data_IF_911519914804
#
_entry.id   IF_911519914804
#
_cell.length_a   1.000
_cell.length_b   1.000
_cell.length_c   1.000
_cell.angle_alpha   90.00
_cell.angle_beta   90.00
_cell.angle_gamma   90.00
#
_symmetry.space_group_name_H-M   'P 1'
#
loop_
_entity.id
_entity.type
_entity.pdbx_description
1 polymer ?
#
# COMPACT_ATOMS: atom_id res chain seq x y z
N UNK A 1 16.63 1.39 -58.84
CA UNK A 1 15.42 1.33 -58.58
C UNK A 1 15.38 0.45 -56.85
N UNK A 2 16.46 0.82 -56.52
CA UNK A 2 16.45 -0.32 -55.15
C UNK A 2 16.86 0.48 -54.11
N UNK A 3 16.43 1.37 -53.83
CA UNK A 3 17.02 1.94 -52.34
C UNK A 3 15.59 2.72 -51.35
N UNK A 4 14.50 2.21 -51.55
CA UNK A 4 13.15 2.60 -50.44
C UNK A 4 12.80 1.35 -49.72
N UNK A 5 13.33 0.50 -48.95
CA UNK A 5 12.89 -0.38 -48.71
C UNK A 5 13.26 -0.39 -46.87
N UNK A 6 14.41 0.33 -46.32
CA UNK A 6 15.26 0.24 -44.80
C UNK A 6 14.71 1.08 -44.07
N UNK A 7 13.72 1.70 -44.44
CA UNK A 7 12.81 2.73 -43.47
C UNK A 7 11.52 2.09 -42.98
N UNK A 8 11.25 1.28 -42.25
CA UNK A 8 10.15 0.95 -41.27
C UNK A 8 10.64 -0.13 -40.37
N UNK A 9 11.67 -0.03 -39.62
CA UNK A 9 12.00 -0.89 -38.70
C UNK A 9 12.14 -0.55 -37.56
N UNK A 10 12.65 0.67 -37.38
CA UNK A 10 12.66 1.39 -36.19
C UNK A 10 11.37 2.10 -35.30
N UNK A 11 10.99 0.96 -33.71
CA UNK A 11 9.69 0.54 -33.60
C UNK A 11 8.96 -0.09 -32.72
N UNK A 12 9.83 -1.31 -32.54
CA UNK A 12 9.39 -2.44 -31.71
C UNK A 12 10.22 -2.25 -30.42
N UNK A 13 9.45 -1.97 -29.08
CA UNK A 13 10.25 -1.94 -27.81
C UNK A 13 10.88 -3.46 -28.05
N UNK A 14 12.09 -3.56 -27.09
CA UNK A 14 13.31 -4.66 -26.83
C UNK A 14 12.52 -5.63 -26.67
N UNK A 15 11.83 -6.84 -27.32
CA UNK A 15 11.31 -7.54 -26.88
C UNK A 15 12.18 -7.95 -25.60
N UNK A 16 11.97 -8.35 -24.38
CA UNK A 16 12.49 -8.84 -23.38
C UNK A 16 13.37 -10.39 -23.48
N UNK A 17 14.39 -10.47 -23.47
CA UNK A 17 14.99 -11.98 -24.31
C UNK A 17 14.31 -13.30 -22.94
N UNK A 18 13.53 -12.97 -22.39
CA UNK A 18 12.88 -14.44 -21.41
C UNK A 18 11.21 -13.96 -21.61
N UNK A 19 10.34 -13.80 -22.51
CA UNK A 19 9.14 -13.84 -22.57
C UNK A 19 8.31 -15.24 -22.27
N UNK A 20 8.05 -15.60 -20.74
CA UNK A 20 7.63 -16.91 -20.65
C UNK A 20 5.93 -16.68 -20.58
N UNK A 21 5.38 -17.97 -20.53
CA UNK A 21 3.81 -17.58 -20.41
C UNK A 21 3.20 -16.67 -19.23
N UNK A 22 2.55 -15.53 -20.04
CA UNK A 22 1.98 -14.57 -19.33
C UNK A 22 0.59 -15.57 -17.86
N UNK A 23 0.07 -16.77 -18.48
CA UNK A 23 -0.44 -16.92 -17.82
C UNK A 23 -0.22 -17.49 -16.32
N UNK A 24 0.70 -18.06 -16.36
CA UNK A 24 1.22 -19.19 -15.10
C UNK A 24 1.65 -17.98 -14.14
N UNK A 25 2.27 -16.65 -14.78
CA UNK A 25 3.13 -15.09 -13.66
C UNK A 25 1.79 -14.66 -13.11
N UNK A 26 0.49 -14.69 -14.23
CA UNK A 26 -0.31 -14.02 -13.78
C UNK A 26 -1.03 -14.69 -12.61
N UNK A 27 -1.22 -16.26 -12.95
CA UNK A 27 -1.60 -17.34 -11.87
C UNK A 27 -1.28 -17.00 -10.56
N UNK A 28 0.38 -17.05 -10.49
CA UNK A 28 0.44 -16.86 -9.19
C UNK A 28 0.40 -15.64 -8.58
N UNK A 29 0.93 -14.42 -8.98
CA UNK A 29 0.45 -13.11 -8.88
C UNK A 29 -0.66 -12.69 -8.28
N UNK A 30 -1.88 -13.55 -8.68
CA UNK A 30 -3.58 -13.59 -8.55
C UNK A 30 -3.17 -14.12 -6.94
N UNK A 31 -3.12 -15.24 -6.55
CA UNK A 31 -3.07 -16.49 -5.49
C UNK A 31 -2.27 -15.54 -4.55
N UNK A 32 -0.90 -14.80 -4.86
CA UNK A 32 0.04 -13.80 -3.70
C UNK A 32 -0.93 -13.18 -3.18
N UNK A 33 -1.56 -12.67 -4.19
CA UNK A 33 -2.23 -11.31 -3.99
C UNK A 33 -3.79 -11.35 -3.26
N UNK A 34 -4.22 -12.51 -2.95
CA UNK A 34 -5.56 -12.96 -2.16
C UNK A 34 -4.70 -12.28 -0.63
N UNK A 35 -3.36 -12.26 -0.02
CA UNK A 35 -3.07 -12.13 0.94
C UNK A 35 -3.00 -10.58 1.09
N UNK A 36 -3.23 -9.97 0.03
CA UNK A 36 -3.51 -8.53 0.45
C UNK A 36 -4.81 -7.75 -0.16
N UNK A 37 -5.61 -9.04 -0.39
CA UNK A 37 -7.32 -8.94 -0.10
C UNK A 37 -7.68 -8.71 1.29
N UNK A 38 -6.82 -9.87 2.11
CA UNK A 38 -7.21 -10.27 3.73
C UNK A 38 -6.47 -8.52 4.47
N UNK A 39 -5.23 -8.10 3.67
CA UNK A 39 -5.29 -6.89 4.69
C UNK A 39 -5.64 -5.51 4.01
N UNK A 40 -6.24 -5.38 2.66
CA UNK A 40 -7.17 -4.50 2.22
C UNK A 40 -8.41 -4.98 3.61
N UNK A 41 -9.35 -5.93 3.55
CA UNK A 41 -10.05 -6.04 4.18
C UNK A 41 -10.01 -5.88 5.83
N UNK A 42 -8.74 -5.64 6.43
CA UNK A 42 -9.09 -5.49 7.77
C UNK A 42 -8.55 -3.52 8.05
N UNK A 43 -8.15 -2.68 6.74
CA UNK A 43 -8.26 -1.89 6.93
C UNK A 43 -9.90 -1.35 6.72
N UNK A 44 -10.75 -2.02 5.45
CA UNK A 44 -11.52 -1.58 5.54
C UNK A 44 -12.59 -1.90 6.79
N UNK A 45 -12.51 -2.69 7.42
CA UNK A 45 -13.68 -3.67 8.09
C UNK A 45 -13.77 -2.60 9.52
N UNK A 46 -12.66 -1.75 10.17
CA UNK A 46 -12.45 -0.58 11.04
C UNK A 46 -14.06 -0.01 10.76
N UNK A 47 -14.61 0.79 9.68
CA UNK A 47 -15.01 1.55 9.18
C UNK A 47 -16.63 1.00 9.31
N UNK A 48 -17.19 0.10 9.47
CA UNK A 48 -18.65 -0.04 9.60
C UNK A 48 -18.43 -0.81 10.96
N UNK A 49 -17.39 -1.53 11.29
CA UNK A 49 -17.33 -2.39 12.68
C UNK A 49 -17.55 -1.53 13.76
N UNK A 50 -16.44 -0.08 14.11
CA UNK A 50 -16.25 0.62 14.92
C UNK A 50 -18.06 1.25 15.60
N UNK A 51 -18.56 1.74 14.91
CA UNK A 51 -20.26 2.57 14.71
C UNK A 51 -21.04 1.06 15.61
N UNK A 52 -21.03 -0.13 14.77
CA UNK A 52 -21.87 -1.38 15.26
C UNK A 52 -21.01 -1.66 16.45
N UNK A 53 -20.09 -1.83 17.11
CA UNK A 53 -19.44 -2.01 18.45
C UNK A 53 -20.11 -0.77 19.52
N UNK A 54 -19.85 0.55 19.09
CA UNK A 54 -20.26 1.41 20.33
C UNK A 54 -21.96 1.80 19.71
N UNK A 55 -22.49 1.37 19.11
CA UNK A 55 -24.15 1.33 19.27
C UNK A 55 -24.75 0.10 20.00
N UNK A 56 -23.75 -1.16 19.98
CA UNK A 56 -23.96 -2.35 20.90
C UNK A 56 -23.04 -2.18 21.94
N UNK A 57 -22.82 -1.18 22.74
CA UNK A 57 -21.70 -0.55 23.82
C UNK A 57 -20.76 -1.65 24.14
N UNK A 58 -20.40 -2.23 23.27
CA UNK A 58 -19.19 -3.07 23.36
C UNK A 58 -17.85 -2.08 23.35
N UNK A 59 -18.06 -0.88 22.32
CA UNK A 59 -16.76 0.26 22.74
C UNK A 59 -16.86 1.65 23.50
N UNK A 60 -16.20 2.17 24.03
CA UNK A 60 -16.57 3.31 24.60
C UNK A 60 -15.84 4.29 23.28
N UNK A 61 -15.46 5.82 23.32
CA UNK A 61 -15.05 6.68 22.05
C UNK A 61 -13.40 6.70 22.39
N UNK A 62 -12.74 6.23 23.69
CA UNK A 62 -11.31 6.03 24.10
C UNK A 62 -11.09 4.75 23.27
N UNK A 63 -11.75 4.12 23.56
CA UNK A 63 -11.62 2.21 23.34
C UNK A 63 -11.54 2.23 21.76
N UNK A 64 -12.62 2.58 20.90
CA UNK A 64 -12.73 2.72 19.79
C UNK A 64 -11.33 3.64 19.07
N UNK A 65 -10.70 4.74 19.28
CA UNK A 65 -9.81 4.85 19.26
C UNK A 65 -8.24 3.62 19.15
N UNK A 66 -8.08 3.58 20.47
CA UNK A 66 -7.40 1.98 20.43
C UNK A 66 -7.62 0.97 19.41
N UNK A 67 -9.04 0.44 19.39
CA UNK A 67 -9.37 -0.50 18.31
C UNK A 67 -8.76 -0.44 17.17
N UNK A 68 -8.94 1.00 16.32
CA UNK A 68 -8.29 1.59 15.19
C UNK A 68 -7.38 1.28 14.94
N UNK A 69 -6.28 2.03 15.98
CA UNK A 69 -5.03 2.37 16.19
C UNK A 69 -4.20 0.53 15.84
N UNK A 70 -4.83 0.19 16.74
CA UNK A 70 -3.62 -1.07 17.14
C UNK A 70 -3.39 -2.09 16.29
N UNK A 71 -3.78 -1.90 14.79
CA UNK A 71 -3.91 -2.79 13.88
C UNK A 71 -2.51 -1.91 13.13
N UNK A 72 -2.28 -1.13 13.32
CA UNK A 72 -1.06 0.13 12.96
C UNK A 72 -0.12 -0.40 13.45
N UNK A 73 -0.58 -0.57 15.36
CA UNK A 73 0.85 -1.12 16.23
C UNK A 73 1.01 -2.51 15.49
N UNK A 74 0.60 -3.60 15.16
CA UNK A 74 0.35 -4.77 14.63
C UNK A 74 1.61 -4.87 13.50
N UNK A 75 0.98 -3.59 12.62
CA UNK A 75 1.61 -3.91 11.24
C UNK A 75 3.11 -2.84 11.14
N UNK A 76 3.50 -2.18 12.16
CA UNK A 76 4.43 -1.84 12.49
C UNK A 76 5.67 -2.87 13.15
N UNK A 77 5.10 -3.64 13.88
CA UNK A 77 5.70 -5.04 14.56
C UNK A 77 5.73 -5.73 13.35
N UNK A 78 5.05 -5.94 12.34
CA UNK A 78 4.76 -7.22 11.57
C UNK A 78 5.75 -6.96 10.21
N UNK A 79 5.88 -5.81 9.96
CA UNK A 79 6.97 -5.32 8.84
C UNK A 79 8.39 -5.73 9.40
N UNK A 80 9.08 -5.73 9.60
CA UNK A 80 10.70 -6.10 10.39
C UNK A 80 10.16 -7.32 10.59
N UNK A 81 9.34 -8.02 11.27
CA UNK A 81 9.41 -9.31 11.38
C UNK A 81 9.01 -10.20 9.88
N UNK A 82 8.25 -9.36 9.05
CA UNK A 82 7.97 -10.18 7.88
C UNK A 82 9.41 -10.34 6.60
N UNK A 83 9.86 -8.85 7.37
CA UNK A 83 11.75 -8.99 6.44
C UNK A 83 12.49 -9.73 6.33
N UNK A 84 12.70 -10.48 8.12
CA UNK A 84 13.43 -11.45 8.85
C UNK A 84 13.10 -12.90 8.19
N UNK A 85 11.60 -13.09 8.48
CA UNK A 85 11.04 -14.28 7.51
C UNK A 85 11.31 -14.52 6.30
N UNK A 86 11.37 -13.32 5.26
CA UNK A 86 11.37 -13.55 4.00
C UNK A 86 12.86 -14.11 3.58
N UNK A 87 13.96 -13.31 4.39
CA UNK A 87 15.09 -13.87 4.14
C UNK A 87 15.17 -15.30 4.81
N UNK A 88 14.79 -15.23 6.18
CA UNK A 88 15.18 -17.31 6.62
C UNK A 88 14.33 -18.35 5.75
N UNK A 89 13.18 -17.92 5.95
CA UNK A 89 12.29 -18.84 5.46
C UNK A 89 11.61 -19.12 3.76
N UNK A 90 12.53 -18.08 2.99
CA UNK A 90 11.58 -17.52 1.81
C UNK A 90 10.23 -16.61 1.56
N UNK A 91 10.17 -16.26 0.59
CA UNK A 91 8.99 -15.58 0.17
C UNK A 91 7.50 -16.45 0.35
N UNK A 92 7.75 -17.17 -0.34
CA UNK A 92 6.13 -17.92 -0.04
C UNK A 92 5.61 -18.45 1.07
N UNK A 93 6.67 -19.22 2.22
CA UNK A 93 6.59 -19.67 3.21
C UNK A 93 5.74 -18.10 4.30
N UNK A 94 6.62 -17.17 3.98
CA UNK A 94 6.54 -16.16 5.21
C UNK A 94 4.95 -15.39 4.70
N UNK A 95 4.42 -15.60 3.00
CA UNK A 95 3.25 -15.31 2.82
C UNK A 95 2.18 -15.96 3.43
N UNK A 96 2.47 -17.14 3.39
CA UNK A 96 1.81 -18.66 4.05
C UNK A 96 1.95 -18.73 5.18
N UNK A 97 2.73 -17.70 6.28
CA UNK A 97 2.70 -17.43 7.59
C UNK A 97 2.24 -16.22 8.56
N UNK A 98 1.90 -15.39 7.14
CA UNK A 98 1.35 -14.06 7.69
C UNK A 98 -0.35 -13.88 7.60
N UNK A 99 -0.55 -15.20 6.99
CA UNK A 99 -1.95 -15.80 7.30
C UNK A 99 -2.42 -16.16 8.68
N UNK A 100 -1.46 -16.96 9.10
CA UNK A 100 -1.89 -17.16 10.49
C UNK A 100 -2.21 -15.88 11.29
N UNK A 101 -1.28 -14.80 11.75
CA UNK A 101 -1.71 -14.06 13.07
C UNK A 101 -3.47 -13.02 12.18
N UNK A 102 -4.02 -13.54 10.82
CA UNK A 102 -5.17 -13.15 10.34
C UNK A 102 -6.19 -13.54 11.14
N UNK A 103 -6.07 -15.25 10.68
CA UNK A 103 -6.67 -16.27 11.55
C UNK A 103 -6.71 -15.94 12.69
N UNK A 104 -6.22 -16.05 13.43
CA UNK A 104 -5.88 -15.95 14.66
C UNK A 104 -6.47 -14.75 15.31
N UNK A 105 -6.69 -13.68 14.70
CA UNK A 105 -6.69 -12.59 15.05
C UNK A 105 -8.08 -12.41 15.14
N UNK A 106 -8.59 -12.68 13.56
CA UNK A 106 -10.21 -12.37 13.53
C UNK A 106 -10.78 -13.49 14.19
N UNK A 107 -10.57 -14.80 14.71
CA UNK A 107 -11.10 -15.72 15.34
C UNK A 107 -10.91 -14.97 17.21
N UNK A 108 -10.12 -14.40 17.68
CA UNK A 108 -10.37 -13.70 18.44
C UNK A 108 -11.12 -12.54 19.01
N UNK A 109 -11.09 -11.82 17.77
CA UNK A 109 -12.56 -10.95 17.31
C UNK A 109 -13.78 -11.29 17.67
N UNK A 110 -13.62 -12.64 16.70
CA UNK A 110 -15.18 -13.40 16.77
C UNK A 110 -15.44 -13.75 18.24
N UNK A 111 -14.79 -14.02 18.74
CA UNK A 111 -15.07 -15.23 20.26
C UNK A 111 -14.86 -13.97 21.60
N UNK A 112 -14.96 -12.45 20.94
CA UNK A 112 -14.75 -11.13 21.96
C UNK A 112 -15.98 -11.26 22.77
N UNK A 113 -15.26 -11.43 24.01
CA UNK A 113 -16.38 -11.50 25.90
C UNK A 113 -16.05 -10.35 26.02
N UNK A 114 -15.05 -9.43 25.88
CA UNK A 114 -14.10 -8.77 26.53
C UNK A 114 -13.39 -7.48 25.44
N UNK A 115 -13.13 -6.22 25.63
CA UNK A 115 -12.49 -5.44 24.69
C UNK A 115 -10.90 -6.25 24.53
N UNK A 116 -10.56 -6.11 25.49
CA UNK A 116 -9.27 -7.47 25.58
C UNK A 116 -9.10 -8.18 24.16
N UNK A 117 -10.00 -8.81 24.12
CA UNK A 117 -9.95 -9.78 22.83
C UNK A 117 -9.96 -9.22 21.44
N UNK A 118 -10.46 -7.96 21.47
CA UNK A 118 -10.97 -7.32 20.15
C UNK A 118 -9.06 -6.22 20.18
N UNK A 119 -8.76 -6.19 21.29
CA UNK A 119 -7.84 -5.31 20.79
C UNK A 119 -6.07 -6.14 20.56
N UNK A 120 -6.40 -7.95 20.91
CA UNK A 120 -5.19 -8.43 20.90
C UNK A 120 -5.73 -9.09 19.49
N UNK A 121 -6.69 -8.92 19.09
CA UNK A 121 -7.33 -9.55 17.48
C UNK A 121 -6.90 -8.52 16.40
N UNK A 122 -7.19 -6.79 16.93
CA UNK A 122 -6.31 -6.01 16.03
C UNK A 122 -4.87 -6.26 15.98
N UNK A 123 -4.76 -6.20 17.12
CA UNK A 123 -2.70 -6.20 17.14
C UNK A 123 -2.47 -7.30 16.02
N UNK A 124 -2.83 -8.61 16.52
CA UNK A 124 -2.84 -9.88 15.40
C UNK A 124 -3.26 -9.63 13.71
N UNK A 125 -4.26 -9.36 13.32
CA UNK A 125 -4.61 -8.80 12.03
C UNK A 125 -3.94 -7.81 11.89
N UNK A 126 -3.10 -6.68 12.43
CA UNK A 126 -2.25 -5.91 11.98
C UNK A 126 -0.79 -6.89 11.67
N UNK A 127 -0.43 -7.62 12.52
CA UNK A 127 0.50 -7.86 12.38
C UNK A 127 1.04 -9.22 10.83
N UNK A 128 -0.28 -9.40 10.71
CA UNK A 128 -0.67 -10.28 9.30
C UNK A 128 -0.71 -9.02 8.53
N UNK A 129 -0.83 -8.29 8.31
CA UNK A 129 -0.90 -6.69 7.55
C UNK A 129 0.65 -6.21 6.93
N UNK A 130 1.46 -6.13 8.40
CA UNK A 130 2.35 -6.00 8.00
C UNK A 130 3.64 -6.48 7.44
N UNK A 131 3.42 -8.00 7.51
CA UNK A 131 3.87 -9.02 7.26
C UNK A 131 3.40 -9.26 5.46
N UNK A 132 2.15 -8.87 5.20
CA UNK A 132 1.83 -9.16 3.96
C UNK A 132 2.47 -8.01 3.02
N UNK A 133 2.70 -6.79 4.02
CA UNK A 133 2.83 -5.56 3.54
C UNK A 133 4.14 -5.39 2.61
N UNK A 134 5.25 -6.21 3.09
CA UNK A 134 6.40 -6.61 2.56
C UNK A 134 6.74 -7.66 1.97
N UNK A 135 6.03 -9.04 1.91
CA UNK A 135 5.85 -10.35 1.23
C UNK A 135 5.36 -10.01 0.12
N UNK A 136 4.38 -10.04 -0.10
CA UNK A 136 3.71 -10.12 -1.34
C UNK A 136 4.20 -9.17 -2.38
N UNK A 137 4.65 -7.74 -1.96
CA UNK A 137 4.86 -6.99 -3.37
C UNK A 137 6.42 -7.53 -3.95
N UNK A 138 7.15 -8.27 -2.59
CA UNK A 138 8.44 -8.59 -3.31
C UNK A 138 8.63 -9.94 -3.97
N UNK A 139 7.57 -11.20 -3.44
CA UNK A 139 7.24 -12.12 -4.24
C UNK A 139 7.04 -11.96 -5.78
N UNK A 140 6.14 -10.86 -5.58
CA UNK A 140 5.75 -10.66 -7.08
C UNK A 140 6.66 -9.90 -8.07
N UNK A 141 7.44 -8.97 -7.10
CA UNK A 141 9.11 -8.65 -8.03
C UNK A 141 9.67 -9.03 -8.23
N UNK A 142 9.78 -10.43 -7.82
CA UNK A 142 11.07 -11.00 -8.08
C UNK A 142 10.57 -12.52 -9.14
N UNK A 143 8.83 -13.02 -9.37
CA UNK A 143 8.29 -13.56 -10.62
C UNK A 143 8.55 -12.70 -12.15
N UNK A 144 8.16 -11.71 -11.46
CA UNK A 144 7.86 -10.68 -13.10
C UNK A 144 9.01 -10.51 -14.03
N UNK A 145 8.53 -10.46 -15.01
CA UNK A 145 9.78 -9.90 -16.37
C UNK A 145 9.60 -8.59 -16.12
N UNK A 146 10.96 -8.65 -16.42
CA UNK A 146 11.41 -6.50 -16.36
C UNK A 146 10.61 -5.60 -17.38
N UNK A 147 9.84 -6.54 -18.11
CA UNK A 147 8.71 -5.56 -19.14
C UNK A 147 7.21 -5.84 -18.42
N UNK A 148 6.90 -6.50 -17.40
CA UNK A 148 5.91 -6.83 -16.28
C UNK A 148 5.58 -6.68 -15.34
N UNK A 149 6.52 -6.69 -14.71
CA UNK A 149 7.05 -5.54 -13.17
C UNK A 149 6.17 -4.80 -12.40
N UNK A 150 5.55 -3.88 -13.43
CA UNK A 150 4.88 -2.56 -13.12
C UNK A 150 3.27 -3.22 -12.69
N UNK A 151 2.70 -3.94 -14.04
CA UNK A 151 1.49 -3.99 -14.11
C UNK A 151 1.46 -4.94 -13.55
N UNK A 152 2.28 -6.68 -12.84
CA UNK A 152 1.88 -7.19 -11.71
C UNK A 152 2.01 -6.73 -10.10
N UNK A 153 3.07 -5.61 -9.71
CA UNK A 153 3.40 -4.85 -8.84
C UNK A 153 1.95 -4.17 -8.32
N UNK A 154 1.32 -3.89 -9.74
CA UNK A 154 -0.02 -2.99 -9.58
C UNK A 154 -1.27 -3.92 -9.60
N UNK A 155 -1.30 -5.34 -9.14
CA UNK A 155 -2.42 -5.98 -8.98
C UNK A 155 -2.74 -6.61 -7.47
N UNK A 156 -0.72 -5.74 -6.52
CA UNK A 156 -1.04 -6.01 -5.45
C UNK A 156 -1.78 -4.47 -4.62
N UNK A 157 -1.69 -4.16 -4.73
CA UNK A 157 -2.89 -2.46 -4.09
C UNK A 157 -4.18 -2.40 -5.01
N UNK A 158 -4.66 -2.79 -6.54
CA UNK A 158 -5.50 -3.06 -6.71
C UNK A 158 -6.52 -4.21 -5.84
N UNK A 159 -6.09 -5.20 -5.49
CA UNK A 159 -6.04 -6.63 -4.12
C UNK A 159 -6.35 -6.09 -2.76
N UNK A 160 -6.08 -5.10 -2.39
CA UNK A 160 -5.93 -4.05 -1.46
C UNK A 160 -7.25 -3.51 -1.39
N UNK A 161 -7.27 -2.77 -2.52
CA UNK A 161 -8.50 -1.51 -2.70
C UNK A 161 -9.84 -2.50 -2.31
N UNK A 162 -9.77 -3.50 -3.05
CA UNK A 162 -10.43 -4.78 -3.95
C UNK A 162 -11.20 -5.37 -1.86
N UNK A 163 -10.37 -5.65 -1.34
CA UNK A 163 -10.40 -5.90 0.06
C UNK A 163 -11.33 -4.95 0.83
N UNK A 164 -10.77 -3.25 0.61
CA UNK A 164 -11.33 -2.13 1.37
C UNK A 164 -12.94 -1.97 1.05
N UNK A 165 -12.87 -2.31 -0.49
CA UNK A 165 -14.52 -2.31 -0.70
C UNK A 165 -15.25 -3.77 -0.53
N UNK A 166 -14.96 -4.56 -0.30
CA UNK A 166 -15.45 -5.95 0.18
C UNK A 166 -16.18 -5.38 1.27
N UNK A 167 -15.39 -5.03 2.54
CA UNK A 167 -15.01 -4.80 3.77
C UNK A 167 -16.20 -3.29 3.92
N UNK A 168 -16.59 -2.69 2.90
CA UNK A 168 -17.62 -1.70 3.09
C UNK A 168 -18.80 -2.28 2.04
N UNK A 169 -18.90 -2.89 1.47
CA UNK A 169 -20.07 -3.58 1.10
C UNK A 169 -20.78 -4.75 2.07
N UNK A 170 -20.04 -5.63 2.61
CA UNK A 170 -20.60 -6.23 3.36
C UNK A 170 -20.96 -5.75 4.53
N UNK A 171 -20.18 -4.44 5.20
CA UNK A 171 -20.64 -3.77 6.42
C UNK A 171 -21.79 -2.82 6.49
N UNK A 172 -22.44 -2.61 5.32
CA UNK A 172 -23.83 -2.75 4.94
C UNK A 172 -25.19 -3.55 5.67
N UNK A 173 -25.06 -4.70 5.53
CA UNK A 173 -25.55 -5.68 5.89
C UNK A 173 -25.30 -6.77 7.66
N UNK A 174 -23.48 -6.79 7.39
CA UNK A 174 -23.29 -7.31 8.95
C UNK A 174 -22.73 -6.58 10.06
N UNK A 175 -23.25 -7.10 10.92
CA UNK A 175 -22.88 -6.59 12.04
C UNK A 175 -20.93 -6.54 12.38
N UNK A 176 -20.45 -6.27 13.27
CA UNK A 176 -19.08 -6.23 13.56
C UNK A 176 -18.58 -8.05 13.34
N UNK A 177 -19.31 -8.88 14.36
CA UNK A 177 -18.80 -10.32 14.36
C UNK A 177 -19.25 -10.96 13.25
N UNK A 178 -20.17 -11.03 12.76
CA UNK A 178 -20.41 -11.34 11.12
C UNK A 178 -19.63 -10.97 10.39
N UNK A 179 -19.59 -9.54 10.32
CA UNK A 179 -17.91 -8.98 9.61
C UNK A 179 -17.13 -9.63 9.73
N UNK A 180 -16.41 -9.37 11.26
CA UNK A 180 -15.29 -10.54 11.18
C UNK A 180 -15.15 -11.95 10.74
N UNK A 181 -16.55 -12.72 10.40
CA UNK A 181 -16.36 -14.05 9.65
C UNK A 181 -16.05 -14.16 8.51
N UNK A 182 -16.75 -13.08 7.82
CA UNK A 182 -16.52 -12.96 6.56
C UNK A 182 -15.11 -12.66 6.21
N UNK A 183 -14.16 -11.83 7.05
CA UNK A 183 -13.02 -11.73 7.12
C UNK A 183 -12.08 -12.67 7.08
N UNK A 184 -12.28 -13.65 8.12
CA UNK A 184 -11.60 -15.06 8.50
C UNK A 184 -11.73 -16.24 7.40
N UNK A 185 -13.09 -15.83 6.53
CA UNK A 185 -12.92 -16.88 5.10
C UNK A 185 -12.00 -16.06 4.04
N UNK A 186 -11.69 -14.85 4.44
CA UNK A 186 -10.74 -14.19 3.30
C UNK A 186 -9.49 -14.44 3.66
N UNK A 187 -9.01 -14.42 4.91
CA UNK A 187 -7.58 -14.90 5.25
C UNK A 187 -7.52 -16.39 5.08
N UNK A 188 -8.39 -17.14 5.44
CA UNK A 188 -8.22 -18.55 4.73
C UNK A 188 -8.45 -19.14 3.17
N UNK A 189 -8.66 -18.54 2.49
CA UNK A 189 -8.73 -18.48 1.18
C UNK A 189 -7.35 -17.62 0.84
N UNK A 190 -6.41 -16.96 1.15
CA UNK A 190 -5.29 -16.54 1.25
C UNK A 190 -4.86 -17.60 1.57
N UNK A 191 -4.61 -18.34 2.66
CA UNK A 191 -3.68 -19.04 3.30
C UNK A 191 -3.67 -20.29 2.16
N UNK A 192 -4.29 -20.88 1.73
CA UNK A 192 -5.25 -21.99 1.08
C UNK A 192 -4.29 -21.40 -0.68
N UNK A 193 -4.60 -20.19 -1.02
CA UNK A 193 -3.63 -20.03 -2.12
C UNK A 193 -2.19 -19.72 -2.05
N UNK A 194 -1.68 -19.48 -0.97
CA UNK A 194 -0.25 -19.29 -0.95
C UNK A 194 0.58 -21.04 -0.88
N UNK A 195 -0.51 -22.15 -0.47
CA UNK A 195 -0.10 -23.54 -0.80
C UNK A 195 1.02 -23.14 -2.63
N UNK A 196 -0.48 -23.23 -2.97
CA UNK A 196 -0.30 -23.30 -4.77
C UNK A 196 0.41 -22.30 -5.84
N UNK A 197 1.13 -21.57 -4.46
CA UNK A 197 2.65 -20.97 -5.09
C UNK A 197 3.50 -21.69 -5.20
N UNK A 198 4.84 -21.41 -6.13
CA UNK A 198 6.11 -21.84 -6.33
C UNK A 198 7.09 -20.98 -5.15
N UNK A 199 7.76 -21.13 -5.01
CA UNK A 199 9.36 -20.32 -4.01
C UNK A 199 10.01 -19.69 -4.99
N UNK A 200 10.56 -18.38 -4.76
CA UNK A 200 11.07 -17.54 -5.84
C UNK A 200 12.47 -18.12 -5.98
N UNK A 201 12.90 -18.30 -7.39
CA UNK A 201 13.76 -18.65 -8.18
C UNK A 201 14.99 -17.61 -7.18
N UNK A 202 15.24 -16.83 -6.48
CA UNK A 202 16.20 -15.89 -6.36
C UNK A 202 16.44 -16.19 -4.68
N UNK A 203 15.70 -16.33 -4.66
CA UNK A 203 15.46 -16.85 -2.47
C UNK A 203 16.34 -18.25 -2.86
N UNK A 204 15.77 -19.13 -3.50
CA UNK A 204 16.58 -20.48 -3.60
C UNK A 204 17.83 -20.57 -4.48
N UNK A 205 18.33 -20.02 -4.95
CA UNK A 205 19.40 -19.53 -5.74
C UNK A 205 20.55 -18.62 -4.55
N UNK A 206 20.21 -18.29 -3.27
CA UNK A 206 20.54 -17.75 -2.15
C UNK A 206 20.55 -18.72 -0.99
N UNK A 207 20.07 -19.79 -0.93
CA UNK A 207 20.17 -20.86 -0.29
C UNK A 207 20.97 -21.82 -0.62
N UNK A 208 21.51 -21.96 -2.36
CA UNK A 208 22.43 -22.78 -2.87
C UNK A 208 21.21 -24.19 -3.40
N UNK A 209 20.23 -23.70 -3.88
CA UNK A 209 19.18 -24.92 -4.30
C UNK A 209 19.32 -24.66 -5.44
N UNK A 210 20.40 -25.08 -6.14
CA UNK A 210 19.60 -24.21 -7.85
C UNK A 210 19.15 -25.46 -8.57
N UNK A 211 18.83 -26.59 -8.08
CA UNK A 211 17.70 -27.66 -8.80
C UNK A 211 16.30 -26.73 -8.66
N UNK A 212 16.01 -26.57 -7.33
CA UNK A 212 14.75 -26.24 -6.66
C UNK A 212 14.54 -24.56 -7.76
N UNK A 213 15.71 -24.39 -7.60
CA UNK A 213 15.70 -22.55 -7.99
C UNK A 213 15.01 -22.84 -9.78
N UNK A 214 15.72 -23.82 -10.57
CA UNK A 214 15.46 -24.20 -11.92
C UNK A 214 13.55 -24.44 -12.18
N UNK A 215 13.38 -25.29 -11.12
CA UNK A 215 12.46 -26.23 -11.22
C UNK A 215 10.86 -25.14 -10.63
N UNK A 216 11.35 -24.01 -10.06
CA UNK A 216 10.30 -22.45 -9.30
C UNK A 216 10.51 -21.88 -10.58
N UNK A 217 11.61 -21.88 -11.27
CA UNK A 217 11.54 -20.89 -12.65
C UNK A 217 10.84 -21.11 -13.71
N UNK A 218 10.95 -22.79 -13.77
CA UNK A 218 9.90 -23.33 -14.54
C UNK A 218 7.99 -23.11 -14.63
N UNK A 219 8.49 -23.17 -13.38
CA UNK A 219 7.09 -23.39 -12.68
C UNK A 219 5.83 -21.98 -12.81
N UNK A 220 7.00 -20.73 -12.97
CA UNK A 220 6.26 -19.53 -13.12
C UNK A 220 6.55 -19.09 -14.92
N UNK A 221 7.22 -19.40 -15.60
CA UNK A 221 7.48 -19.06 -17.02
C UNK A 221 7.00 -20.11 -17.67
N UNK A 222 6.85 -21.29 -18.08
CA UNK A 222 6.33 -22.69 -18.69
C UNK A 222 7.00 -23.53 -18.26
N UNK A 223 6.40 -24.99 -18.01
CA UNK A 223 7.13 -26.08 -17.45
C UNK A 223 8.68 -26.34 -18.86
N UNK A 224 7.95 -26.08 -20.07
CA UNK A 224 9.12 -26.33 -20.86
C UNK A 224 10.19 -25.46 -21.83
N UNK A 225 9.90 -24.25 -20.80
CA UNK A 225 10.48 -23.39 -21.50
C UNK A 225 12.36 -23.61 -20.94
N UNK A 226 13.03 -23.05 -21.66
CA UNK A 226 14.65 -23.50 -21.28
C UNK A 226 14.95 -21.81 -20.25
N UNK A 227 14.78 -22.14 -19.25
CA UNK A 227 15.21 -21.24 -17.92
C UNK A 227 16.35 -20.89 -17.27
N UNK A 228 17.86 -21.75 -18.34
CA UNK A 228 19.22 -21.97 -17.64
C UNK A 228 19.50 -20.47 -17.84
N UNK A 229 19.58 -19.39 -18.97
CA UNK A 229 20.17 -18.42 -19.13
C UNK A 229 19.22 -17.00 -18.28
N UNK A 230 18.11 -17.46 -17.81
CA UNK A 230 17.51 -16.53 -16.72
C UNK A 230 17.92 -16.71 -15.47
N UNK A 231 17.92 -17.93 -15.27
CA UNK A 231 18.69 -18.16 -14.28
C UNK A 231 20.36 -17.98 -14.31
N UNK A 232 21.02 -17.64 -14.71
CA UNK A 232 22.25 -17.74 -14.93
C UNK A 232 22.52 -16.08 -14.75
N UNK A 233 21.61 -15.54 -15.46
CA UNK A 233 21.37 -13.83 -15.01
C UNK A 233 21.00 -13.60 -13.72
N UNK A 234 20.38 -14.00 -13.12
CA UNK A 234 19.85 -14.16 -11.71
C UNK A 234 21.26 -14.22 -10.30
N UNK A 235 21.46 -15.65 -10.90
CA UNK A 235 22.79 -15.99 -10.04
C UNK A 235 23.95 -14.97 -10.35
N UNK A 236 24.61 -14.41 -11.50
CA UNK A 236 25.48 -13.24 -11.49
C UNK A 236 25.03 -12.15 -10.62
N UNK A 237 23.60 -11.71 -10.52
CA UNK A 237 23.14 -10.30 -9.98
C UNK A 237 23.55 -10.50 -8.25
N UNK A 238 23.40 -11.60 -8.10
CA UNK A 238 23.20 -12.10 -6.51
C UNK A 238 25.05 -11.98 -6.14
N UNK A 239 25.71 -12.84 -6.85
CA UNK A 239 27.52 -12.36 -6.01
C UNK A 239 27.98 -10.80 -6.57
N UNK A 240 27.10 -9.77 -7.09
CA UNK A 240 27.62 -8.36 -7.08
C UNK A 240 26.86 -7.88 -5.85
N UNK A 241 26.09 -8.39 -4.79
CA UNK A 241 25.65 -7.59 -3.51
C UNK A 241 26.46 -7.49 -2.65
N UNK A 242 27.06 -7.00 -1.54
CA UNK A 242 28.20 -7.15 -0.60
C UNK A 242 26.99 -5.94 -0.01
N UNK A 243 26.44 -6.87 1.84
CA UNK A 243 26.25 -6.17 2.80
C UNK A 243 26.90 -4.50 3.56
N UNK A 244 26.37 -3.62 3.56
CA UNK A 244 27.02 -2.63 4.41
C UNK A 244 26.73 -2.46 5.22
N UNK A 245 27.44 -1.98 6.21
CA UNK A 245 27.24 -1.94 7.91
C UNK A 245 26.32 -0.87 8.38
N UNK A 246 25.65 -0.27 9.24
CA UNK A 246 24.98 0.76 9.74
C UNK A 246 25.49 2.27 9.86
N UNK A 247 27.29 2.20 10.04
CA UNK A 247 28.14 2.69 10.55
C UNK A 247 28.42 3.32 8.97
N UNK A 248 28.37 2.63 8.00
CA UNK A 248 29.06 2.75 6.63
C UNK A 248 27.97 3.62 5.87
N UNK A 249 26.52 3.25 6.52
CA UNK A 249 25.17 4.02 5.45
C UNK A 249 24.94 5.37 6.41
N UNK A 250 25.36 5.67 7.72
CA UNK A 250 24.88 6.98 8.20
C UNK A 250 25.87 8.14 7.65
N UNK A 251 26.99 7.13 7.51
CA UNK A 251 28.23 8.40 7.35
C UNK A 251 28.26 9.15 5.42
N UNK A 252 27.46 8.59 4.83
CA UNK A 252 27.45 8.78 3.22
C UNK A 252 26.06 9.45 3.21
N UNK A 253 26.03 11.12 2.33
CA UNK A 253 25.70 12.11 2.21
C UNK A 253 24.89 11.58 0.71
N UNK A 254 25.39 10.51 0.32
CA UNK A 254 24.33 9.75 -1.17
C UNK A 254 23.53 8.84 -0.22
N UNK A 255 23.43 8.69 0.86
CA UNK A 255 22.30 7.06 1.33
C UNK A 255 21.24 8.36 2.16
N UNK A 256 21.75 9.13 2.88
CA UNK A 256 20.94 9.87 3.99
C UNK A 256 20.22 10.76 2.98
N UNK A 257 20.58 11.75 1.83
CA UNK A 257 18.98 12.17 1.14
C UNK A 257 18.45 11.02 0.30
N UNK A 258 18.78 10.34 0.09
CA UNK A 258 17.29 9.56 -0.40
C UNK A 258 16.24 9.07 0.88
N UNK A 259 17.11 9.00 1.78
CA UNK A 259 16.23 8.37 3.44
C UNK A 259 15.49 9.41 3.74
N UNK A 260 16.07 10.90 3.61
CA UNK A 260 15.03 11.90 4.26
C UNK A 260 14.10 12.04 3.01
N UNK A 261 13.98 12.12 1.78
CA UNK A 261 13.37 12.08 1.00
C UNK A 261 12.16 11.18 1.17
N UNK A 262 12.55 9.80 0.90
CA UNK A 262 11.51 8.48 1.47
C UNK A 262 11.21 8.55 2.93
N UNK A 263 11.54 9.25 4.06
CA UNK A 263 10.79 9.10 5.25
C UNK A 263 9.61 10.43 5.07
N UNK A 264 9.93 11.07 4.77
CA UNK A 264 9.49 12.53 4.51
C UNK A 264 8.28 12.68 3.76
N UNK A 265 8.19 11.52 2.64
CA UNK A 265 7.31 11.68 1.60
C UNK A 265 6.43 10.45 2.20
N UNK A 266 6.86 9.34 3.25
CA UNK A 266 5.93 8.09 3.52
C UNK A 266 5.28 9.49 4.97
N UNK A 267 5.79 10.01 5.84
CA UNK A 267 5.34 11.40 6.58
C UNK A 267 4.11 11.87 6.08
N UNK A 268 4.50 12.65 5.18
CA UNK A 268 3.34 13.15 3.83
C UNK A 268 2.22 12.43 3.58
N UNK A 269 2.46 10.97 3.16
CA UNK A 269 0.85 10.15 2.87
C UNK A 269 0.53 10.19 4.17
N UNK A 270 0.60 9.64 5.28
CA UNK A 270 0.33 9.31 6.13
C UNK A 270 -0.80 10.14 7.53
N UNK A 271 -0.40 11.86 7.14
CA UNK A 271 -0.46 13.16 7.61
C UNK A 271 -1.38 13.60 6.86
N UNK A 272 -1.50 13.16 5.53
CA UNK A 272 -2.86 13.46 4.95
C UNK A 272 -4.29 12.86 5.63
N UNK A 273 -4.39 12.00 6.12
CA UNK A 273 -5.51 11.66 7.24
C UNK A 273 -5.50 10.51 6.37
N UNK A 274 -5.20 9.93 5.36
CA UNK A 274 -5.52 8.78 4.57
C UNK A 274 -6.40 7.62 5.46
N UNK A 275 -5.51 7.14 6.50
CA UNK A 275 -6.02 6.05 7.56
C UNK A 275 -6.94 6.38 8.52
N UNK A 276 -7.13 7.51 8.98
CA UNK A 276 -8.10 7.90 9.95
C UNK A 276 -9.34 8.31 8.68
N UNK A 277 -9.59 9.05 7.70
CA UNK A 277 -10.67 8.59 6.69
C UNK A 277 -10.89 7.22 6.32
N UNK A 278 -10.29 6.76 6.13
CA UNK A 278 -10.90 4.69 5.63
C UNK A 278 -10.98 4.38 7.09
N UNK A 279 -10.40 4.27 8.20
CA UNK A 279 -10.79 3.65 9.10
C UNK A 279 -12.08 4.09 9.88
N UNK A 280 -12.29 5.28 10.24
CA UNK A 280 -14.07 5.97 10.29
C UNK A 280 -14.94 6.45 9.33
N UNK A 281 -14.69 6.04 8.43
CA UNK A 281 -15.53 6.92 7.20
C UNK A 281 -17.00 6.84 7.49
N UNK A 282 -17.35 4.91 7.59
CA UNK A 282 -18.80 5.69 8.12
C UNK A 282 -18.83 6.77 9.50
N UNK A 283 -18.43 6.51 10.59
CA UNK A 283 -18.51 7.62 11.41
C UNK A 283 -18.61 8.80 11.06
N UNK A 284 -17.43 9.25 10.45
CA UNK A 284 -17.37 10.40 9.14
C UNK A 284 -18.53 10.94 8.89
N UNK A 285 -19.40 10.05 8.09
CA UNK A 285 -20.43 10.05 7.21
C UNK A 285 -21.60 9.98 7.96
N UNK A 286 -21.69 9.65 9.05
CA UNK A 286 -23.21 9.49 10.23
C UNK A 286 -22.88 10.35 11.23
N UNK A 287 -21.68 11.42 10.99
CA UNK A 287 -21.91 12.57 11.66
C UNK A 287 -22.53 14.02 10.88
N UNK A 288 -22.25 13.67 9.23
CA UNK A 288 -22.65 14.46 8.52
C UNK A 288 -24.10 14.42 7.77
N UNK A 289 -24.40 13.05 7.42
CA UNK A 289 -25.37 12.40 6.34
C UNK A 289 -25.87 11.06 7.23
N UNK A 290 -26.25 10.78 8.91
CA UNK A 290 -26.84 9.66 9.18
C UNK A 290 -27.33 8.82 8.48
N UNK A 291 -28.48 9.21 7.73
CA UNK A 291 -29.52 8.01 7.11
C UNK A 291 -28.62 7.34 5.28
N UNK A 292 -27.38 8.17 5.04
CA UNK A 292 -26.54 7.60 4.04
C UNK A 292 -25.57 7.59 4.47
N UNK A 293 -24.46 7.12 5.46
CA UNK A 293 -23.44 7.06 5.85
C UNK A 293 -23.10 5.77 5.40
N UNK A 294 -23.54 4.84 5.46
CA UNK A 294 -22.86 3.40 4.66
C UNK A 294 -23.28 3.52 2.99
N UNK A 295 -24.37 4.17 2.54
CA UNK A 295 -24.31 4.04 1.39
C UNK A 295 -22.78 5.14 0.85
N UNK A 296 -23.06 5.74 1.42
CA UNK A 296 -21.33 6.80 1.13
C UNK A 296 -20.54 6.06 1.06
N UNK A 297 -20.36 5.38 1.91
CA UNK A 297 -18.90 4.85 2.71
C UNK A 297 -18.62 4.18 1.12
N UNK A 298 -19.78 3.37 0.78
CA UNK A 298 -19.39 2.22 -0.46
C UNK A 298 -19.43 2.80 -1.22
N UNK A 299 -19.78 3.99 -1.56
CA UNK A 299 -19.87 4.81 -2.98
C UNK A 299 -18.21 4.91 -3.07
N UNK A 300 -17.24 5.53 -1.88
CA UNK A 300 -16.34 5.45 -1.72
C UNK A 300 -15.05 4.17 -1.97
N UNK A 301 -15.49 2.95 -1.82
CA UNK A 301 -15.06 1.42 -2.33
C UNK A 301 -14.77 1.69 -3.40
N UNK A 302 -16.06 1.91 -3.90
CA UNK A 302 -16.17 1.43 -5.51
C UNK A 302 -15.51 2.43 -5.99
N UNK A 303 -15.06 3.73 -6.11
CA UNK A 303 -14.74 4.53 -6.78
C UNK A 303 -13.22 4.24 -6.29
N UNK A 304 -12.54 4.12 -5.43
CA UNK A 304 -11.28 3.80 -4.99
C UNK A 304 -10.84 2.78 -5.94
N UNK A 305 -11.81 1.45 -6.10
CA UNK A 305 -11.14 0.44 -6.87
C UNK A 305 -11.16 0.94 -8.35
N UNK A 306 -11.96 1.76 -9.19
CA UNK A 306 -11.85 2.22 -10.38
C UNK A 306 -10.45 3.59 -10.66
N UNK A 307 -10.74 4.13 -9.41
CA UNK A 307 -9.25 5.25 -9.19
C UNK A 307 -8.15 4.54 -9.39
N UNK A 308 -7.77 3.39 -8.64
CA UNK A 308 -6.85 2.91 -8.33
C UNK A 308 -6.12 1.73 -9.64
N UNK A 309 -7.26 1.63 -10.64
CA UNK A 309 -7.38 1.11 -12.12
C UNK A 309 -6.55 1.66 -13.07
N UNK A 310 -7.40 3.58 -13.07
CA UNK A 310 -7.07 4.40 -13.62
C UNK A 310 -5.27 4.47 -13.73
N UNK A 311 -5.27 4.71 -11.80
CA UNK A 311 -3.35 5.27 -11.73
C UNK A 311 -2.63 4.43 -12.19
N UNK A 312 -3.36 3.07 -12.02
CA UNK A 312 -1.98 1.98 -12.48
C UNK A 312 -1.49 2.13 -14.79
N UNK A 313 -2.70 2.65 -14.92
CA UNK A 313 -2.32 2.52 -16.52
C UNK A 313 -1.96 4.14 -16.72
N UNK A 314 -2.30 5.85 -15.57
CA UNK A 314 -1.36 6.72 -15.56
C UNK A 314 -0.58 6.58 -15.33
N UNK A 315 -0.22 6.11 -14.29
CA UNK A 315 1.79 6.07 -13.87
C UNK A 315 2.67 6.30 -14.83
N UNK A 316 2.65 4.90 -15.54
CA UNK A 316 3.51 4.65 -16.60
C UNK A 316 3.96 5.89 -17.62
N UNK A 317 2.83 6.69 -18.42
CA UNK A 317 2.59 7.75 -18.57
C UNK A 317 3.17 9.40 -18.32
N UNK A 318 2.76 9.72 -16.91
CA UNK A 318 2.24 10.70 -16.70
C UNK A 318 4.22 11.46 -16.02
N UNK A 319 4.56 10.23 -15.54
CA UNK A 319 5.87 10.78 -14.59
C UNK A 319 5.64 10.90 -13.10
N UNK A 320 6.31 10.46 -11.68
CA UNK A 320 6.09 10.14 -10.56
C UNK A 320 5.40 11.14 -9.86
N UNK A 321 6.73 12.55 -10.30
CA UNK A 321 7.05 13.46 -9.48
C UNK A 321 5.45 14.66 -9.54
N UNK A 322 5.22 15.05 -11.18
CA UNK A 322 4.27 15.11 -11.04
C UNK A 322 2.66 14.87 -10.88
N UNK A 323 2.24 13.60 -10.74
CA UNK A 323 1.14 12.72 -10.34
C UNK A 323 1.23 12.79 -8.39
N UNK A 324 2.48 13.30 -7.98
CA UNK A 324 2.62 13.58 -6.75
C UNK A 324 1.83 14.80 -6.26
N UNK A 325 2.05 15.72 -6.96
CA UNK A 325 1.97 17.10 -7.05
C UNK A 325 0.15 17.17 -7.78
N UNK A 326 -0.08 16.73 -8.44
CA UNK A 326 -1.71 16.79 -9.29
C UNK A 326 -2.29 16.37 -8.14
N UNK A 327 -2.17 15.05 -7.41
CA UNK A 327 -2.65 14.12 -6.57
C UNK A 327 -2.95 14.91 -5.02
N UNK A 328 -1.94 16.15 -4.78
CA UNK A 328 -1.54 16.12 -3.45
C UNK A 328 -2.57 17.74 -3.47
N UNK A 329 -2.10 18.41 -4.41
CA UNK A 329 -3.28 19.58 -4.77
C UNK A 329 -4.46 19.34 -4.59
N UNK A 330 -5.29 18.32 -5.33
CA UNK A 330 -6.34 17.82 -5.12
C UNK A 330 -6.88 17.81 -3.90
N UNK A 331 -6.08 16.87 -3.15
CA UNK A 331 -6.18 16.13 -1.60
C UNK A 331 -6.30 17.22 -1.23
N UNK A 332 -5.33 18.59 -0.66
CA UNK A 332 -5.56 19.31 0.18
C UNK A 332 -6.80 20.83 -0.30
N UNK A 333 -6.95 21.07 -1.86
CA UNK A 333 -8.14 21.42 -1.56
C UNK A 333 -9.59 20.81 -1.04
N UNK A 334 -9.87 19.76 -1.57
CA UNK A 334 -10.78 18.99 -1.13
C UNK A 334 -11.01 19.20 0.10
N UNK A 335 -10.25 18.51 1.05
CA UNK A 335 -9.94 18.55 2.90
C UNK A 335 -10.10 19.85 3.05
N UNK A 336 -9.82 21.24 2.06
CA UNK A 336 -9.96 22.46 2.52
C UNK A 336 -11.40 23.03 2.67
N UNK A 337 -12.42 22.37 1.21
CA UNK A 337 -13.86 22.55 1.35
C UNK A 337 -14.41 21.74 2.28
N UNK A 338 -14.10 20.27 2.47
CA UNK A 338 -14.78 19.55 3.35
C UNK A 338 -14.91 20.41 5.20
N UNK A 339 -13.42 21.14 5.27
CA UNK A 339 -13.49 21.56 6.66
C UNK A 339 -14.53 22.87 6.47
N UNK A 340 -14.48 23.45 5.62
CA UNK A 340 -15.45 24.49 5.18
C UNK A 340 -16.73 23.92 5.38
N UNK A 341 -17.04 22.93 4.63
CA UNK A 341 -18.47 22.17 4.88
C UNK A 341 -19.29 21.93 6.41
N UNK A 342 -17.97 21.98 7.27
CA UNK A 342 -18.46 21.45 8.38
C UNK A 342 -18.60 22.92 9.37
N UNK A 343 -17.96 24.05 8.93
CA UNK A 343 -18.06 25.12 9.74
C UNK A 343 -19.52 25.86 9.09
N UNK A 344 -19.63 25.78 7.96
CA UNK A 344 -21.23 25.94 7.43
C UNK A 344 -22.07 25.21 7.73
N UNK A 345 -22.57 23.88 7.90
CA UNK A 345 -23.04 22.80 8.60
C UNK A 345 -23.31 23.26 10.06
N UNK A 346 -22.34 23.56 10.98
CA UNK A 346 -22.96 23.88 12.34
C UNK A 346 -23.98 25.21 12.13
N UNK A 347 -23.45 26.19 11.46
CA UNK A 347 -24.00 27.33 11.27
C UNK A 347 -25.53 26.95 10.63
N UNK A 348 -25.87 26.08 10.22
CA UNK A 348 -27.14 25.88 9.23
C UNK A 348 -27.57 26.57 8.40
N UNK A 349 -26.29 27.11 7.47
CA UNK A 349 -26.14 27.80 6.40
C UNK A 349 -26.44 27.34 4.98
N UNK A 350 -26.33 25.77 5.18
CA UNK A 350 -26.81 24.97 3.71
C UNK A 350 -28.17 24.70 3.25
N UNK A 351 -28.16 24.57 2.05
CA UNK A 351 -29.73 23.50 1.67
C UNK A 351 -29.36 22.19 2.34
N UNK A 352 -30.23 21.61 2.37
CA UNK A 352 -30.20 20.10 2.83
C UNK A 352 -29.77 19.30 1.49
N UNK A 353 -30.07 19.66 0.18
CA UNK A 353 -28.80 18.82 -0.32
C UNK A 353 -27.78 18.84 -0.84
N UNK A 354 -27.25 20.31 -0.63
CA UNK A 354 -25.85 20.31 -0.22
C UNK A 354 -24.91 20.18 0.74
N UNK A 355 -25.92 19.80 1.79
CA UNK A 355 -25.35 19.33 3.22
C UNK A 355 -25.16 17.62 2.81
N UNK A 356 -25.94 17.22 2.00
CA UNK A 356 -25.76 16.09 1.91
C UNK A 356 -24.64 15.48 0.98
N UNK A 357 -24.70 16.06 -0.18
CA UNK A 357 -23.70 16.04 -1.43
C UNK A 357 -22.15 16.26 -0.96
N UNK A 358 -22.03 17.52 -0.36
CA UNK A 358 -20.56 17.80 -0.48
C UNK A 358 -20.03 16.99 0.33
N UNK A 359 -19.91 16.09 1.56
CA UNK A 359 -19.13 15.75 2.11
C UNK A 359 -18.41 14.23 1.50
N UNK A 360 -20.22 13.94 0.31
CA UNK A 360 -19.47 12.65 -0.42
C UNK A 360 -18.51 12.75 -1.34
N UNK A 361 -18.77 14.03 -1.88
CA UNK A 361 -17.92 14.67 -3.27
C UNK A 361 -16.41 14.69 -2.98
N UNK A 362 -16.34 15.42 -1.30
CA UNK A 362 -15.26 15.68 -0.95
C UNK A 362 -14.70 14.66 -0.99
N UNK A 363 -14.94 13.94 -0.39
CA UNK A 363 -14.31 12.53 0.13
C UNK A 363 -13.93 11.86 -0.35
N UNK A 364 -15.21 11.20 -1.92
CA UNK A 364 -14.74 10.92 -2.96
C UNK A 364 -13.58 11.12 -4.08
N UNK A 365 -13.29 12.88 -3.86
CA UNK A 365 -12.44 13.39 -4.75
C UNK A 365 -11.21 13.57 -4.46
N UNK A 366 -10.98 12.94 -2.66
CA UNK A 366 -10.32 13.42 -1.78
C UNK A 366 -9.40 11.84 -2.02
N UNK A 367 -10.18 10.87 -2.25
CA UNK A 367 -10.04 9.27 -1.85
C UNK A 367 -8.86 9.05 -3.42
N UNK A 368 -9.90 9.75 -4.49
CA UNK A 368 -9.28 9.38 -5.73
C UNK A 368 -8.17 10.21 -6.12
N UNK A 369 -7.35 11.55 -5.90
CA UNK A 369 -6.48 11.90 -5.62
C UNK A 369 -5.24 11.43 -5.02
N UNK A 370 -5.83 10.58 -3.42
CA UNK A 370 -4.76 9.93 -2.94
C UNK A 370 -4.51 8.34 -4.01
N UNK A 371 -5.64 7.61 -4.45
CA UNK A 371 -5.25 6.35 -5.47
C UNK A 371 -4.78 6.86 -6.35
N UNK A 372 -4.75 8.27 -7.35
CA UNK A 372 -3.90 8.51 -8.16
C UNK A 372 -2.20 8.57 -8.02
N UNK A 373 -1.92 9.19 -6.82
CA UNK A 373 -0.59 9.69 -6.50
C UNK A 373 -0.26 9.06 -5.36
N UNK A 374 -0.84 9.67 -4.32
CA UNK A 374 0.06 9.49 -2.79
C UNK A 374 -0.35 7.37 -2.48
N UNK A 375 -1.25 7.21 -2.59
CA UNK A 375 -1.28 5.50 -2.43
C UNK A 375 0.17 4.99 -2.92
N UNK A 376 0.23 4.70 -4.46
CA UNK A 376 1.01 3.86 -4.85
C UNK A 376 2.55 3.95 -5.03
N UNK A 377 2.69 5.61 -5.42
CA UNK A 377 3.91 6.61 -6.01
C UNK A 377 4.86 6.53 -4.59
N UNK A 378 4.51 6.76 -3.59
CA UNK A 378 5.46 6.70 -2.13
C UNK A 378 6.03 5.46 -2.29
N UNK A 379 5.59 4.24 -2.21
CA UNK A 379 6.12 2.86 -2.62
C UNK A 379 7.22 2.43 -3.37
N UNK A 380 6.55 3.09 -4.50
CA UNK A 380 7.92 3.08 -5.74
C UNK A 380 8.83 3.73 -5.92
N UNK A 381 8.78 5.52 -5.47
CA UNK A 381 9.76 6.07 -5.04
C UNK A 381 10.78 5.12 -4.45
N UNK A 382 10.49 4.71 -3.51
CA UNK A 382 11.17 3.97 -2.14
C UNK A 382 12.09 3.17 -3.00
N UNK A 383 11.65 2.43 -4.09
CA UNK A 383 12.22 1.42 -4.73
C UNK A 383 13.15 1.81 -5.82
N UNK A 384 12.73 3.50 -5.86
CA UNK A 384 13.47 3.90 -7.28
C UNK A 384 14.72 4.56 -6.89
N UNK A 385 14.49 5.49 -5.69
CA UNK A 385 15.51 6.34 -4.83
C UNK A 385 16.85 5.41 -4.57
N UNK A 386 16.79 4.37 -3.84
CA UNK A 386 17.74 3.90 -3.15
C UNK A 386 18.84 2.97 -3.89
N UNK A 387 19.77 3.16 -3.70
CA UNK A 387 20.80 2.09 -3.96
C UNK A 387 20.68 0.80 -3.79
N UNK A 388 21.43 -0.27 -4.37
CA UNK A 388 20.98 -1.24 -4.42
C UNK A 388 21.94 -2.02 -3.28
N UNK A 389 23.07 -1.35 -3.16
CA UNK A 389 24.11 -1.36 -1.64
C UNK A 389 23.28 -1.45 -0.44
N UNK A 390 22.10 -0.23 -0.46
CA UNK A 390 21.68 -0.18 0.84
C UNK A 390 20.08 0.11 1.02
N UNK A 391 19.26 -0.78 -0.18
CA UNK A 391 17.83 -0.99 0.13
C UNK A 391 16.93 -1.40 1.01
N UNK A 392 17.72 -2.46 1.61
CA UNK A 392 16.82 -3.48 2.75
C UNK A 392 17.06 -2.79 4.24
N UNK A 393 18.16 -1.73 4.20
CA UNK A 393 18.20 -1.08 5.73
C UNK A 393 17.18 0.24 5.37
N UNK A 394 17.20 0.99 4.20
CA UNK A 394 16.62 2.28 4.46
C UNK A 394 14.93 2.10 4.02
N UNK A 395 14.32 0.49 3.47
CA UNK A 395 13.34 0.52 2.87
C UNK A 395 12.17 0.16 4.59
N UNK A 396 13.14 -0.40 5.06
CA UNK A 396 12.88 -0.75 6.46
C UNK A 396 12.70 0.40 7.57
N UNK A 397 13.41 1.32 7.38
CA UNK A 397 12.90 2.42 7.96
C UNK A 397 12.13 3.45 7.54
N UNK A 398 11.93 3.54 6.16
CA UNK A 398 10.96 4.56 5.68
C UNK A 398 9.65 3.20 5.94
N UNK A 399 9.69 1.75 5.79
CA UNK A 399 8.78 1.50 6.62
C UNK A 399 7.41 1.53 7.59
N UNK A 400 9.11 1.39 8.48
CA UNK A 400 8.48 1.80 9.83
C UNK A 400 8.26 3.04 10.32
N UNK A 401 8.85 4.50 9.54
CA UNK A 401 8.22 5.62 9.81
C UNK A 401 6.64 5.72 9.36
N UNK A 402 6.38 5.04 8.02
CA UNK A 402 4.71 4.95 7.99
C UNK A 402 3.84 4.20 8.55
N UNK A 403 4.09 3.15 9.26
CA UNK A 403 3.78 2.70 10.34
C UNK A 403 3.33 3.63 11.70
N UNK A 404 4.60 4.14 12.04
CA UNK A 404 4.37 4.96 13.13
C UNK A 404 3.70 5.82 13.38
N UNK A 405 3.88 6.92 11.69
CA UNK A 405 2.59 7.93 11.30
C UNK A 405 1.31 7.71 11.27
N UNK A 406 1.16 5.94 10.87
CA UNK A 406 -0.29 5.81 11.14
C UNK A 406 -0.91 5.81 12.16
N UNK A 407 0.00 4.88 13.20
CA UNK A 407 -0.44 4.73 14.11
C UNK A 407 -0.51 6.34 15.10
N UNK A 408 -0.07 7.10 15.21
CA UNK A 408 -0.37 8.52 15.55
C UNK A 408 -1.16 9.44 14.75
N UNK A 409 -1.26 9.27 13.58
CA UNK A 409 -2.47 10.06 12.83
C UNK A 409 -4.12 9.17 13.33
N UNK A 410 -3.95 7.37 13.53
CA UNK A 410 -5.14 6.82 13.84
C UNK A 410 -5.72 7.12 15.04
N UNK A 411 -4.84 7.30 15.93
CA UNK A 411 -4.86 6.94 17.44
C UNK A 411 -5.63 8.41 17.83
N UNK A 412 -4.40 9.18 17.36
CA UNK A 412 -5.09 10.88 17.65
C UNK A 412 -6.11 11.74 17.49
N UNK A 413 -6.56 11.02 16.15
CA UNK A 413 -7.67 10.89 15.12
C UNK A 413 -9.14 12.12 16.26
N UNK A 414 -9.60 10.98 17.17
CA UNK A 414 -10.73 11.34 17.92
C UNK A 414 -10.40 12.08 19.25
N UNK A 415 -8.75 12.56 19.51
CA UNK A 415 -8.72 13.29 20.24
C UNK A 415 -8.48 14.88 19.55
N UNK A 416 -7.99 14.89 18.14
CA UNK A 416 -7.68 15.81 17.38
C UNK A 416 -9.00 16.40 17.31
N UNK A 417 -9.76 15.48 16.85
CA UNK A 417 -11.78 16.55 16.43
C UNK A 417 -11.92 17.43 17.97
N UNK A 418 -11.89 16.47 19.50
CA UNK A 418 -12.26 16.73 20.47
C UNK A 418 -11.32 18.21 20.62
N UNK A 419 -9.92 18.72 19.88
CA UNK A 419 -9.32 19.68 20.67
C UNK A 419 -9.43 21.05 19.93
N UNK A 420 -9.52 20.65 18.10
CA UNK A 420 -9.66 21.43 17.04
C UNK A 420 -11.12 21.56 16.45
N UNK A 421 -11.64 20.91 16.83
CA UNK A 421 -12.80 20.85 16.31
C UNK A 421 -13.11 19.90 14.96
N UNK A 422 -14.21 19.25 14.18
CA UNK A 422 -14.00 18.71 13.02
C UNK A 422 -13.56 19.54 11.70
N UNK A 423 -14.15 20.76 11.98
CA UNK A 423 -13.05 21.67 10.94
C UNK A 423 -11.82 21.66 10.92
N UNK A 424 -11.21 21.78 11.93
CA UNK A 424 -9.97 22.55 12.42
C UNK A 424 -9.26 20.89 12.06
N UNK A 425 -9.68 19.46 12.01
CA UNK A 425 -8.96 18.64 11.91
C UNK A 425 -8.81 18.46 10.41
N UNK A 426 -9.85 18.62 9.72
CA UNK A 426 -9.48 18.43 7.77
C UNK A 426 -8.65 19.80 7.90
N UNK A 427 -8.71 20.81 8.48
CA UNK A 427 -7.84 21.91 7.74
C UNK A 427 -6.18 21.87 8.19
N UNK A 428 -6.22 21.25 9.04
CA UNK A 428 -4.71 20.19 9.61
C UNK A 428 -4.09 19.39 9.17
N UNK A 429 -5.12 18.37 8.00
CA UNK A 429 -4.79 17.59 7.08
C UNK A 429 -4.54 18.66 5.61
N UNK A 430 -5.30 19.14 5.17
CA UNK A 430 -5.31 19.85 4.15
C UNK A 430 -4.22 20.76 4.35
N UNK A 431 -3.35 21.74 5.49
CA UNK A 431 -2.46 21.96 5.37
C UNK A 431 -1.41 21.02 5.41
N UNK A 432 -1.18 19.84 5.65
CA UNK A 432 -0.10 18.69 5.91
C UNK A 432 0.08 18.41 4.40
N UNK A 433 -0.63 18.34 3.49
CA UNK A 433 -1.16 17.79 2.27
C UNK A 433 -0.28 19.04 1.29
N UNK A 434 -0.74 20.18 1.41
CA UNK A 434 -0.23 21.61 0.73
C UNK A 434 0.95 21.44 1.49
N UNK A 435 1.89 21.15 2.65
CA UNK A 435 2.65 20.96 2.92
C UNK A 435 4.05 19.85 1.91
N UNK A 436 3.43 18.82 2.09
CA UNK A 436 3.68 17.56 1.13
C UNK A 436 3.87 17.72 -0.31
N UNK A 437 3.06 18.72 -0.71
CA UNK A 437 3.09 19.06 -2.13
C UNK A 437 4.51 19.90 -2.39
N UNK A 438 4.75 21.16 -1.39
CA UNK A 438 5.53 21.83 -1.59
C UNK A 438 7.00 21.38 -1.16
N UNK A 439 6.95 20.17 -0.48
CA UNK A 439 8.26 19.20 -0.39
C UNK A 439 8.95 17.94 -1.86
N UNK A 440 7.45 17.66 -2.27
CA UNK A 440 7.52 17.32 -3.82
C UNK A 440 8.17 18.20 -5.09
N UNK A 441 7.62 19.02 -4.78
CA UNK A 441 7.90 20.42 -5.37
C UNK A 441 9.90 20.83 -5.13
N UNK A 442 10.31 20.80 -4.05
CA UNK A 442 11.42 21.45 -3.67
C UNK A 442 12.64 20.31 -3.91
N UNK A 443 12.06 19.12 -3.25
CA UNK A 443 12.96 18.08 -2.82
C UNK A 443 13.22 17.10 -3.82
N UNK A 444 11.97 16.31 -4.74
CA UNK A 444 12.02 15.19 -5.15
C UNK A 444 12.36 15.27 -6.80
N UNK A 445 13.44 14.41 -7.23
CA UNK A 445 13.17 14.40 -8.62
C UNK A 445 12.80 13.61 -9.53
N UNK A 446 12.71 13.94 -10.58
CA UNK A 446 11.72 13.08 -11.46
C UNK A 446 12.43 11.70 -12.21
N UNK A 447 12.02 11.00 -11.19
CA UNK A 447 11.92 9.34 -11.18
C UNK A 447 12.09 8.51 -12.96
N UNK A 448 11.13 8.99 -13.35
CA UNK A 448 10.34 8.52 -14.74
C UNK A 448 11.58 7.97 -15.83
N UNK A 449 11.62 6.67 -16.37
CA UNK A 449 12.75 6.54 -17.48
C UNK A 449 14.30 6.80 -16.84
N UNK A 450 14.86 6.73 -15.98
CA UNK A 450 15.71 6.94 -15.35
C UNK A 450 16.39 5.63 -15.05
N UNK A 451 17.67 5.34 -15.39
CA UNK A 451 17.88 3.90 -14.79
C UNK A 451 18.93 4.52 -13.16
N UNK A 452 18.48 3.13 -12.61
CA UNK A 452 18.97 3.72 -10.86
C UNK A 452 20.16 4.16 -11.27
N UNK A 453 21.08 3.66 -11.75
CA UNK A 453 23.03 4.21 -11.92
C UNK A 453 22.87 5.88 -12.29
N UNK A 454 21.88 6.23 -12.84
CA UNK A 454 21.21 8.03 -13.38
C UNK A 454 21.25 8.40 -12.10
N UNK A 455 19.83 7.86 -10.93
CA UNK A 455 19.46 8.41 -10.18
C UNK A 455 20.45 8.66 -8.56
N UNK A 456 20.95 7.22 -8.66
CA UNK A 456 22.73 7.39 -7.77
C UNK A 456 23.68 8.44 -8.43
N UNK A 457 24.12 8.77 -9.38
CA UNK A 457 24.38 10.02 -10.07
C UNK A 457 24.14 10.91 -9.29
N UNK A 458 22.94 11.03 -9.53
CA UNK A 458 22.49 12.37 -9.00
C UNK A 458 22.20 12.72 -7.72
N UNK A 459 21.89 12.25 -6.90
CA UNK A 459 22.46 12.21 -5.43
C UNK A 459 23.78 12.51 -5.37
N UNK A 460 24.94 11.30 -5.98
CA UNK A 460 26.16 11.90 -5.90
C UNK A 460 26.61 13.34 -6.31
N UNK A 461 25.66 14.08 -6.96
CA UNK A 461 26.26 15.01 -7.30
C UNK A 461 27.00 15.07 -8.66
N UNK A 462 27.56 13.88 -9.59
CA UNK A 462 27.70 13.90 -10.74
C UNK A 462 27.20 13.34 -11.85
N UNK A 463 25.76 13.76 -11.84
CA UNK A 463 24.92 13.37 -12.88
C UNK A 463 25.36 14.47 -14.26
N UNK A 464 25.63 14.17 -15.51
CA UNK A 464 25.05 15.13 -16.22
C UNK A 464 23.88 15.00 -17.17
N UNK A 465 22.78 14.36 -16.15
CA UNK A 465 21.70 13.93 -16.72
C UNK A 465 21.35 15.38 -15.85
N UNK A 466 19.73 16.26 -16.39
CA UNK A 466 19.08 16.69 -15.65
C UNK A 466 17.76 15.80 -15.23
N UNK A 467 17.63 15.78 -14.11
CA UNK A 467 16.73 14.94 -13.09
C UNK A 467 15.71 16.11 -12.65
#
# INVERSE_FOLDING_TARGET
MADKLDVEMEGRPVSSKYEGSMRNMVKCTLFACLGALSFGFTIGYSSPAIPSMVRHGVLNPDESGWFGSLMTVGALAGGPLGGWFIEKLGRKRTILLSNLPFIFGYCAMISASSVWYLYIGRLLTGLGSGMVSVSVPMYVAEIATKSRRGVLGSCVQLFIVIGISLAYMLGLKLEWRELANSALITACLGALASFMIPETPRWLLVMNRKLDARNALAAVRDPHADVQDELKDIEEGLDAQEDMSWSEFFGRAELTRPLFISVMIMVFQQFSGINAVMFYTVSIFDSAIPDMAYIATNIIGLVQVLATLIACLLMDRTGRRRLLILAGTVMSLTLFVFGLYYRMSDKKMLSDTLNTWIPVVCLTVFIIGFSLGWGPIPMLIMSEIFPTRGRGTAGAIAIFSNWMCAFIVTKEFMTLQLMLGKDGVFYFFSACCAAGVWFVCKYLPETKGKSLEDIELYFLGRSTVKV
#
